data_IF_298030806301
#
_entry.id   IF_298030806301
#
_cell.length_a   1.000
_cell.length_b   1.000
_cell.length_c   1.000
_cell.angle_alpha   90.00
_cell.angle_beta   90.00
_cell.angle_gamma   90.00
#
_symmetry.space_group_name_H-M   'P 1'
#
loop_
_entity.id
_entity.type
_entity.pdbx_description
1 polymer ?
#
# COMPACT_ATOMS: atom_id res chain seq x y z
N UNK A 1 51.32 -63.57 -3.34
CA UNK A 1 50.92 -62.11 -4.25
C UNK A 1 49.40 -63.15 -4.72
N UNK A 2 48.25 -62.49 -3.84
CA UNK A 2 47.16 -62.58 -4.86
C UNK A 2 46.12 -62.03 -4.27
N UNK A 3 44.79 -61.41 -4.30
CA UNK A 3 44.20 -60.45 -3.75
C UNK A 3 42.87 -60.22 -2.49
N UNK A 4 43.06 -59.25 -2.31
CA UNK A 4 41.52 -59.35 -1.07
C UNK A 4 40.29 -58.93 -2.68
N UNK A 5 39.34 -59.83 -1.87
CA UNK A 5 38.11 -59.95 -2.05
C UNK A 5 37.18 -58.72 -1.46
N UNK A 6 36.92 -57.94 -2.39
CA UNK A 6 35.63 -56.86 -2.13
C UNK A 6 34.61 -57.26 -2.50
N UNK A 7 33.42 -57.37 -1.27
CA UNK A 7 31.98 -57.46 -1.79
C UNK A 7 31.51 -56.16 -1.95
N UNK A 8 31.02 -56.10 -3.37
CA UNK A 8 29.64 -55.40 -3.24
C UNK A 8 28.45 -55.60 -2.58
N UNK A 9 27.59 -54.13 -2.53
CA UNK A 9 26.63 -54.32 -1.77
C UNK A 9 25.57 -55.39 -2.64
N UNK A 10 25.10 -56.20 -2.53
CA UNK A 10 23.59 -56.62 -2.99
C UNK A 10 22.35 -55.91 -2.70
N UNK A 11 22.04 -54.66 -3.41
CA UNK A 11 20.53 -54.06 -2.84
C UNK A 11 19.53 -54.65 -2.99
N UNK A 12 18.65 -55.31 -1.81
CA UNK A 12 17.94 -56.26 -1.29
C UNK A 12 16.55 -55.81 -2.20
N UNK A 13 16.14 -57.20 -2.71
CA UNK A 13 14.45 -56.94 -3.44
C UNK A 13 13.49 -56.09 -3.17
N UNK A 14 13.46 -55.73 -1.62
CA UNK A 14 12.25 -55.10 -0.75
C UNK A 14 12.61 -53.49 -1.10
N UNK A 15 14.13 -53.03 -1.74
CA UNK A 15 13.86 -51.23 -1.96
C UNK A 15 13.08 -51.18 -3.56
N UNK A 16 13.58 -51.69 -4.58
CA UNK A 16 12.59 -52.22 -5.89
C UNK A 16 11.20 -51.89 -5.65
N UNK A 17 10.04 -52.52 -4.90
CA UNK A 17 8.63 -52.57 -4.79
C UNK A 17 8.12 -51.05 -4.51
N UNK A 18 9.20 -50.96 -3.12
CA UNK A 18 8.86 -49.18 -2.38
C UNK A 18 8.95 -47.96 -3.62
N UNK A 19 10.37 -48.21 -4.47
CA UNK A 19 10.68 -47.04 -5.39
C UNK A 19 9.67 -46.70 -6.53
N UNK A 20 9.14 -48.11 -7.15
CA UNK A 20 7.91 -48.63 -7.94
C UNK A 20 6.60 -47.71 -8.05
N UNK A 21 6.51 -47.71 -6.54
CA UNK A 21 5.49 -47.68 -5.79
C UNK A 21 5.07 -46.16 -5.41
N UNK A 22 6.24 -46.08 -5.28
CA UNK A 22 5.98 -44.09 -5.25
C UNK A 22 6.21 -43.32 -6.54
N UNK A 23 6.61 -44.08 -7.61
CA UNK A 23 6.53 -43.15 -9.17
C UNK A 23 5.06 -43.05 -9.50
N UNK A 24 4.77 -44.15 -9.25
CA UNK A 24 3.48 -44.33 -9.65
C UNK A 24 2.43 -43.81 -9.12
N UNK A 25 2.54 -43.20 -7.56
CA UNK A 25 2.10 -42.34 -7.04
C UNK A 25 2.20 -40.49 -7.64
N UNK A 26 3.53 -40.67 -7.77
CA UNK A 26 4.01 -39.57 -8.28
C UNK A 26 3.23 -38.82 -9.25
N UNK A 27 2.98 -39.55 -10.08
CA UNK A 27 2.69 -39.68 -11.65
C UNK A 27 1.05 -39.70 -11.42
N UNK A 28 0.48 -40.21 -10.86
CA UNK A 28 -1.00 -39.81 -10.63
C UNK A 28 -1.29 -38.38 -10.35
N UNK A 29 -0.27 -38.43 -8.93
CA UNK A 29 -0.70 -36.61 -8.51
C UNK A 29 -0.06 -35.95 -9.50
N UNK A 30 0.93 -35.96 -11.10
CA UNK A 30 0.56 -35.00 -11.59
C UNK A 30 -0.13 -35.23 -12.79
N UNK A 31 -0.94 -36.17 -12.55
CA UNK A 31 -1.90 -36.13 -13.73
C UNK A 31 -2.95 -35.82 -13.47
N UNK A 32 -3.33 -35.66 -12.28
CA UNK A 32 -4.55 -35.40 -11.71
C UNK A 32 -4.25 -33.52 -11.68
N UNK A 33 -2.83 -33.35 -11.25
CA UNK A 33 -3.19 -32.00 -11.74
C UNK A 33 -3.15 -30.97 -12.87
N UNK A 34 -2.38 -31.81 -13.95
CA UNK A 34 -2.48 -31.30 -15.23
C UNK A 34 -3.99 -31.48 -15.62
N UNK A 35 -4.78 -32.22 -15.45
CA UNK A 35 -6.58 -32.52 -15.70
C UNK A 35 -7.11 -31.16 -14.86
N UNK A 36 -7.04 -31.13 -13.59
CA UNK A 36 -7.51 -29.81 -12.77
C UNK A 36 -7.18 -28.62 -13.47
N UNK A 37 -6.20 -28.65 -13.81
CA UNK A 37 -5.88 -27.15 -14.53
C UNK A 37 -6.16 -27.26 -16.24
N UNK A 38 -6.77 -28.15 -16.53
CA UNK A 38 -7.15 -28.03 -18.00
C UNK A 38 -8.90 -28.12 -18.13
N UNK A 39 -9.60 -27.84 -16.84
CA UNK A 39 -10.62 -27.70 -16.26
C UNK A 39 -11.10 -26.06 -16.12
N UNK A 40 -10.19 -25.43 -16.87
CA UNK A 40 -10.48 -23.84 -17.00
C UNK A 40 -11.27 -23.72 -18.38
N UNK A 41 -12.69 -23.50 -18.30
CA UNK A 41 -13.73 -23.19 -19.06
C UNK A 41 -13.40 -22.18 -20.19
N UNK A 42 -13.06 -21.98 -20.95
CA UNK A 42 -12.59 -21.49 -22.20
C UNK A 42 -13.52 -20.09 -22.25
N UNK A 43 -13.87 -19.22 -21.31
CA UNK A 43 -14.01 -18.17 -21.78
C UNK A 43 -12.74 -17.29 -22.45
N UNK A 44 -13.10 -16.52 -22.87
CA UNK A 44 -11.54 -15.74 -23.36
C UNK A 44 -11.31 -14.82 -22.58
N UNK A 45 -10.17 -14.83 -22.01
CA UNK A 45 -9.53 -13.95 -20.60
C UNK A 45 -9.79 -12.78 -21.64
N UNK A 46 -10.74 -11.75 -20.90
CA UNK A 46 -10.86 -10.26 -21.71
C UNK A 46 -9.30 -9.47 -21.99
N UNK A 47 -8.85 -9.01 -22.40
CA UNK A 47 -7.82 -8.57 -22.53
C UNK A 47 -8.04 -7.58 -21.09
N UNK A 48 -7.04 -7.22 -20.53
CA UNK A 48 -6.89 -6.53 -19.20
C UNK A 48 -7.42 -5.34 -19.45
N UNK A 49 -8.01 -4.64 -19.57
CA UNK A 49 -9.07 -3.64 -19.88
C UNK A 49 -8.20 -2.14 -18.74
N UNK A 50 -7.47 -1.38 -19.52
CA UNK A 50 -6.65 -0.88 -19.08
C UNK A 50 -7.78 0.42 -18.43
N UNK A 51 -7.84 0.47 -17.37
CA UNK A 51 -8.90 1.78 -16.67
C UNK A 51 -8.83 2.97 -18.03
N UNK A 52 -10.25 3.83 -17.96
CA UNK A 52 -10.51 5.29 -18.06
C UNK A 52 -9.33 6.16 -17.37
N UNK A 53 -8.87 7.06 -17.98
CA UNK A 53 -8.33 8.58 -16.91
C UNK A 53 -9.01 9.19 -16.25
N UNK A 54 -10.06 8.97 -15.79
CA UNK A 54 -11.20 8.93 -14.79
C UNK A 54 -11.72 8.53 -13.77
N UNK A 55 -11.13 7.06 -14.05
CA UNK A 55 -11.54 5.67 -13.33
C UNK A 55 -11.11 6.08 -11.89
N UNK A 56 -11.85 5.30 -10.89
CA UNK A 56 -11.03 5.39 -9.24
C UNK A 56 -9.79 5.24 -9.61
N UNK A 57 -9.36 3.84 -10.49
CA UNK A 57 -8.50 3.44 -10.08
C UNK A 57 -7.25 4.84 -10.86
N UNK A 58 -6.89 5.13 -11.67
CA UNK A 58 -6.23 6.45 -11.90
C UNK A 58 -6.74 7.72 -11.31
N UNK A 59 -7.62 7.60 -10.38
CA UNK A 59 -7.66 8.91 -9.53
C UNK A 59 -7.03 8.35 -8.14
N UNK A 60 -7.07 7.46 -8.19
CA UNK A 60 -6.71 6.94 -6.48
C UNK A 60 -4.83 6.89 -6.33
N UNK A 61 -4.48 5.94 -7.97
CA UNK A 61 -3.04 5.82 -7.86
C UNK A 61 -2.30 7.78 -8.38
N UNK A 62 -3.10 8.38 -8.81
CA UNK A 62 -2.43 9.87 -8.79
C UNK A 62 -2.55 11.14 -7.50
N UNK A 63 -3.20 10.27 -6.81
CA UNK A 63 -4.12 11.43 -5.68
C UNK A 63 -2.91 10.71 -4.53
N UNK A 64 -3.40 8.95 -4.12
CA UNK A 64 -1.85 8.78 -3.13
C UNK A 64 -0.59 8.99 -3.56
N UNK A 65 -0.10 8.77 -5.43
CA UNK A 65 1.42 9.18 -5.10
C UNK A 65 1.45 10.87 -4.84
N UNK A 66 0.71 11.69 -4.62
CA UNK A 66 1.11 13.07 -3.62
C UNK A 66 1.32 12.89 -2.77
N UNK A 67 -0.07 12.23 -2.30
CA UNK A 67 -0.11 11.98 -0.82
C UNK A 67 1.37 11.62 0.02
N UNK A 68 1.30 9.92 -0.64
CA UNK A 68 2.12 9.53 -0.49
C UNK A 68 3.91 10.48 -0.20
N UNK A 69 4.33 11.04 -1.42
CA UNK A 69 5.45 11.99 -1.39
C UNK A 69 5.24 12.89 0.10
N UNK A 70 4.37 13.42 0.25
CA UNK A 70 4.32 14.47 1.53
C UNK A 70 5.11 13.84 2.80
N UNK A 71 4.66 12.10 3.44
CA UNK A 71 4.65 11.32 4.35
C UNK A 71 6.35 11.27 3.94
N UNK A 72 7.05 10.97 2.82
CA UNK A 72 8.57 10.74 2.83
C UNK A 72 9.39 12.13 2.94
N UNK A 73 8.60 13.01 2.62
CA UNK A 73 8.83 14.13 3.20
C UNK A 73 9.34 14.95 4.39
N UNK A 74 8.09 14.39 4.98
CA UNK A 74 8.21 14.96 6.87
C UNK A 74 9.07 13.52 7.50
N UNK A 75 8.90 12.63 7.16
CA UNK A 75 9.92 11.02 7.28
C UNK A 75 11.50 11.75 6.84
N UNK A 76 12.20 12.42 5.75
CA UNK A 76 12.96 13.24 5.96
C UNK A 76 13.28 14.60 6.93
N UNK A 77 12.54 15.08 6.84
CA UNK A 77 12.13 16.33 8.12
C UNK A 77 12.39 15.72 9.59
N UNK A 78 11.74 15.13 9.95
CA UNK A 78 12.14 14.57 11.24
C UNK A 78 13.80 13.84 11.28
N UNK A 79 13.86 13.03 10.42
CA UNK A 79 14.95 12.35 10.76
C UNK A 79 16.14 13.23 11.18
N UNK A 80 16.18 14.45 10.50
CA UNK A 80 16.96 15.51 10.26
C UNK A 80 17.29 16.21 11.35
N UNK A 81 15.92 16.38 12.15
CA UNK A 81 15.26 17.14 13.38
C UNK A 81 15.75 16.34 14.68
N UNK A 82 16.01 15.34 14.72
CA UNK A 82 16.44 14.64 16.01
C UNK A 82 16.71 13.10 16.12
N UNK A 83 18.08 13.28 16.98
CA UNK A 83 18.41 12.03 17.46
C UNK A 83 17.68 10.72 18.36
N UNK A 84 16.40 10.55 18.21
CA UNK A 84 15.39 9.77 18.82
C UNK A 84 15.59 8.46 17.71
N UNK A 85 15.79 7.60 18.40
CA UNK A 85 16.34 6.28 17.32
C UNK A 85 15.07 5.59 17.25
N UNK A 86 13.58 5.75 18.10
CA UNK A 86 12.63 5.64 18.08
C UNK A 86 11.49 5.63 16.43
N UNK A 87 11.90 7.65 16.81
CA UNK A 87 11.03 8.26 16.26
C UNK A 87 11.95 7.81 14.56
N UNK A 88 13.22 8.06 14.68
CA UNK A 88 13.89 7.69 13.04
C UNK A 88 13.69 6.61 12.38
N UNK A 89 13.52 5.46 13.31
CA UNK A 89 12.76 3.93 12.70
C UNK A 89 11.50 4.27 11.94
N UNK A 90 10.99 4.29 12.92
CA UNK A 90 9.26 4.77 12.16
C UNK A 90 9.36 5.82 10.75
N UNK A 91 9.69 6.86 10.60
CA UNK A 91 10.15 7.55 9.87
C UNK A 91 10.84 7.44 8.60
N UNK A 92 11.77 5.84 8.62
CA UNK A 92 12.64 4.98 8.05
C UNK A 92 11.78 4.13 7.70
N UNK A 93 10.58 3.58 7.92
CA UNK A 93 10.00 2.63 8.12
C UNK A 93 8.32 3.05 7.05
N UNK A 94 8.06 4.23 7.33
CA UNK A 94 7.12 5.01 7.16
C UNK A 94 7.64 5.61 5.32
N UNK A 95 8.86 5.82 5.22
CA UNK A 95 9.62 6.64 4.43
C UNK A 95 9.46 5.38 3.02
N UNK A 96 10.43 4.54 3.59
CA UNK A 96 10.30 2.99 2.55
C UNK A 96 9.30 2.68 2.00
N UNK A 97 8.44 2.40 2.95
CA UNK A 97 7.23 1.49 2.69
C UNK A 97 6.39 2.83 1.62
N UNK A 98 6.31 4.31 1.80
CA UNK A 98 5.36 5.06 0.98
C UNK A 98 5.86 5.38 -0.35
N UNK A 99 7.17 5.56 -0.20
CA UNK A 99 8.15 5.73 -1.40
C UNK A 99 7.88 4.38 -2.59
N UNK A 100 7.99 2.70 -1.73
CA UNK A 100 8.16 1.94 -2.90
C UNK A 100 6.45 2.02 -3.55
N UNK A 101 5.65 2.14 -2.65
CA UNK A 101 4.23 2.43 -3.14
C UNK A 101 3.85 3.08 -3.45
N UNK A 102 3.96 4.32 -3.39
CA UNK A 102 4.24 5.64 -4.78
C UNK A 102 5.02 5.09 -6.19
N UNK A 103 6.00 4.79 -5.73
CA UNK A 103 6.50 4.26 -7.55
C UNK A 103 5.47 2.71 -7.91
N UNK A 104 5.01 2.07 -7.19
CA UNK A 104 3.77 1.39 -8.20
C UNK A 104 2.45 1.54 -8.50
N UNK A 105 2.02 2.71 -7.88
CA UNK A 105 0.63 3.81 -8.54
C UNK A 105 1.47 4.33 -9.51
N UNK A 106 2.58 5.16 -9.68
CA UNK A 106 2.87 5.61 -11.03
C UNK A 106 3.18 4.79 -12.04
N UNK A 107 3.83 3.64 -11.85
CA UNK A 107 4.41 2.49 -12.82
C UNK A 107 3.35 1.90 -13.41
N UNK A 108 2.15 2.19 -12.17
CA UNK A 108 1.00 1.67 -13.15
C UNK A 108 0.42 2.21 -13.97
N UNK A 109 0.58 3.80 -13.85
CA UNK A 109 -0.33 5.15 -14.45
C UNK A 109 0.69 4.55 -15.88
N UNK A 110 2.02 4.44 -15.60
CA UNK A 110 3.04 4.56 -17.01
C UNK A 110 2.14 3.21 -17.85
N UNK A 111 2.26 1.92 -17.48
CA UNK A 111 1.79 0.98 -17.72
C UNK A 111 0.12 1.07 -18.12
N UNK A 112 -0.64 1.84 -17.91
CA UNK A 112 -1.75 2.42 -18.38
C UNK A 112 -2.00 3.33 -19.58
N UNK A 113 -0.73 3.80 -20.15
CA UNK A 113 -0.24 5.08 -20.62
C UNK A 113 -1.46 6.21 -19.87
N UNK A 114 -1.13 6.39 -18.76
CA UNK A 114 -2.16 7.18 -18.52
C UNK A 114 -1.41 8.29 -17.93
N UNK A 115 -1.42 9.40 -17.74
CA UNK A 115 -1.25 10.91 -17.18
C UNK A 115 -0.77 10.63 -16.06
N UNK A 116 0.27 11.17 -14.73
CA UNK A 116 0.49 11.02 -13.60
C UNK A 116 -0.26 12.12 -12.94
N UNK A 117 -0.33 13.80 -13.67
CA UNK A 117 -1.24 14.48 -12.83
C UNK A 117 -3.00 14.48 -13.34
N UNK A 118 -3.53 15.05 -12.68
CA UNK A 118 -4.99 14.96 -13.21
C UNK A 118 -5.03 15.73 -14.25
N UNK A 119 -6.21 15.17 -15.34
CA UNK A 119 -6.80 15.42 -16.62
C UNK A 119 -7.26 17.23 -16.29
N UNK A 120 -7.06 18.06 -16.97
CA UNK A 120 -7.66 19.65 -16.76
C UNK A 120 -9.57 19.21 -16.35
N UNK A 121 -9.67 20.02 -15.53
CA UNK A 121 -10.87 20.35 -14.66
C UNK A 121 -11.20 19.30 -13.65
N UNK A 122 -10.46 18.47 -13.12
CA UNK A 122 -10.65 17.34 -12.31
C UNK A 122 -9.46 17.55 -10.97
N UNK A 123 -10.14 18.13 -10.07
CA UNK A 123 -9.30 18.28 -8.78
C UNK A 123 -9.52 17.22 -8.35
N UNK A 124 -8.24 17.42 -6.71
CA UNK A 124 -7.91 16.07 -6.48
C UNK A 124 -9.29 15.32 -5.44
N UNK A 125 -9.22 14.24 -5.20
CA UNK A 125 -10.43 13.45 -4.99
C UNK A 125 -11.79 13.58 -6.00
N UNK A 126 -11.79 14.24 -6.95
CA UNK A 126 -12.62 13.65 -7.86
C UNK A 126 -13.39 12.41 -8.30
N UNK A 127 -12.55 11.46 -8.03
CA UNK A 127 -12.81 10.21 -8.67
C UNK A 127 -13.44 9.22 -7.37
N UNK A 128 -13.61 9.74 -5.56
CA UNK A 128 -14.55 9.52 -4.88
C UNK A 128 -15.94 9.76 -5.26
N UNK A 129 -16.58 11.15 -5.74
CA UNK A 129 -17.72 11.36 -6.10
C UNK A 129 -18.50 10.67 -7.39
N UNK A 130 -18.16 10.26 -7.86
CA UNK A 130 -18.88 10.13 -9.39
C UNK A 130 -19.74 8.47 -9.02
N UNK A 131 -19.83 8.37 -7.63
CA UNK A 131 -20.29 7.25 -7.23
C UNK A 131 -21.66 7.15 -6.56
N UNK A 132 -23.09 7.89 -7.10
CA UNK A 132 -24.27 7.77 -5.99
C UNK A 132 -24.94 8.53 -6.83
N UNK A 133 -25.87 8.20 -7.02
CA UNK A 133 -27.17 8.89 -8.15
C UNK A 133 -27.89 9.75 -6.53
N UNK A 134 -28.42 10.57 -6.59
CA UNK A 134 -29.21 11.44 -5.32
C UNK A 134 -29.88 10.88 -4.50
N UNK A 135 -29.90 10.89 -3.41
CA UNK A 135 -30.83 10.07 -2.07
C UNK A 135 -29.67 9.34 -1.05
N UNK A 136 -29.53 9.15 -0.28
CA UNK A 136 -29.30 8.93 0.95
C UNK A 136 -28.61 9.65 2.22
N UNK A 137 -28.89 10.52 2.46
CA UNK A 137 -28.75 11.11 3.75
C UNK A 137 -28.48 10.41 5.02
N UNK A 138 -27.24 10.75 4.93
CA UNK A 138 -26.51 10.38 6.45
C UNK A 138 -25.05 11.03 6.58
N UNK A 139 -25.26 12.13 6.70
CA UNK A 139 -23.97 13.25 7.56
C UNK A 139 -22.67 12.89 6.95
N UNK A 140 -22.38 13.21 5.53
CA UNK A 140 -20.77 13.60 5.39
C UNK A 140 -21.08 15.37 5.51
N UNK A 141 -21.84 16.00 6.26
CA UNK A 141 -22.13 17.34 6.57
C UNK A 141 -20.82 18.50 6.50
N UNK A 142 -19.69 18.09 6.61
CA UNK A 142 -18.59 18.06 6.79
C UNK A 142 -17.14 18.65 5.71
N UNK A 143 -17.22 18.38 4.21
CA UNK A 143 -16.72 18.62 3.11
C UNK A 143 -16.87 19.18 2.03
N UNK A 144 -18.32 18.89 1.88
CA UNK A 144 -18.63 19.67 0.67
C UNK A 144 -18.84 21.04 0.58
N UNK A 145 -18.17 22.23 1.38
CA UNK A 145 -18.37 23.83 1.73
C UNK A 145 -16.60 24.12 1.29
N UNK A 146 -16.21 24.08 0.77
CA UNK A 146 -14.61 24.46 0.76
C UNK A 146 -14.38 24.58 -0.35
N UNK A 147 -14.65 24.10 -1.37
CA UNK A 147 -14.18 24.95 -2.43
C UNK A 147 -13.86 26.43 -2.64
N UNK A 148 -12.55 26.83 -2.57
CA UNK A 148 -12.15 27.69 -2.74
C UNK A 148 -11.38 28.52 -1.77
N UNK A 149 -10.67 27.98 -1.15
CA UNK A 149 -9.63 28.40 0.01
C UNK A 149 -9.08 27.73 -0.22
N UNK A 150 -7.37 27.65 -0.73
CA UNK A 150 -6.10 27.79 -0.53
C UNK A 150 -5.71 27.02 0.74
N UNK A 151 -5.63 25.84 1.10
CA UNK A 151 -6.08 25.10 2.70
C UNK A 151 -4.01 24.73 2.61
N UNK A 152 -3.22 26.15 2.37
CA UNK A 152 -1.87 26.09 2.14
C UNK A 152 -1.38 25.18 2.02
N UNK A 153 -1.75 24.92 0.47
CA UNK A 153 -1.20 23.74 -0.03
C UNK A 153 -1.86 22.56 0.75
N UNK A 154 -2.80 22.23 1.57
CA UNK A 154 -3.24 20.57 1.55
C UNK A 154 -4.40 20.32 0.50
N UNK A 155 -3.79 19.57 0.03
CA UNK A 155 -4.61 19.53 -1.44
C UNK A 155 -5.89 17.88 -1.21
N UNK A 156 -5.34 17.25 -0.10
CA UNK A 156 -5.98 16.11 0.32
C UNK A 156 -6.42 15.75 1.49
N UNK A 157 -7.30 15.06 1.77
CA UNK A 157 -7.56 14.67 3.82
C UNK A 157 -5.95 14.25 4.00
N UNK A 158 -5.97 14.79 5.29
CA UNK A 158 -5.38 14.39 6.05
C UNK A 158 -3.25 15.09 5.88
N UNK A 159 -3.17 15.47 4.62
CA UNK A 159 -2.02 16.22 4.06
C UNK A 159 -1.97 17.75 4.98
N UNK A 160 -0.39 17.25 5.63
CA UNK A 160 0.04 19.15 6.20
C UNK A 160 0.32 20.05 5.29
N UNK A 161 -0.62 21.24 5.91
CA UNK A 161 -0.09 22.47 5.53
C UNK A 161 1.74 22.78 4.89
N UNK A 162 1.55 23.94 4.05
CA UNK A 162 3.00 24.48 3.98
C UNK A 162 3.38 25.37 5.05
N UNK A 163 2.56 25.77 5.73
CA UNK A 163 3.03 26.17 7.34
C UNK A 163 3.51 25.12 8.34
N UNK A 164 2.83 23.87 8.42
CA UNK A 164 3.13 23.41 8.85
C UNK A 164 4.45 22.20 8.92
N UNK A 165 4.33 22.32 7.29
CA UNK A 165 5.97 21.33 6.92
C UNK A 165 6.68 22.65 7.01
N UNK A 166 6.51 23.60 7.17
CA UNK A 166 7.94 24.92 7.50
C UNK A 166 7.77 23.81 9.09
N UNK A 167 6.84 24.24 9.80
CA UNK A 167 7.17 24.29 11.36
C UNK A 167 8.21 23.21 11.35
N UNK A 168 7.53 22.09 10.95
CA UNK A 168 8.86 20.68 11.15
C UNK A 168 9.95 21.09 10.69
N UNK A 169 10.63 21.08 9.55
CA UNK A 169 11.65 22.10 9.17
C UNK A 169 12.56 22.29 10.39
N UNK A 170 11.68 23.35 10.80
CA UNK A 170 12.54 24.36 11.74
C UNK A 170 12.46 23.39 13.00
N UNK A 171 11.65 22.79 13.45
CA UNK A 171 11.57 21.99 14.77
C UNK A 171 12.50 21.26 14.79
N UNK A 172 13.02 20.97 16.12
CA UNK A 172 14.56 19.67 17.13
C UNK A 172 13.65 19.34 18.05
N UNK A 173 14.90 18.23 18.20
CA UNK A 173 14.61 17.05 19.38
C UNK A 173 13.27 16.52 19.37
N UNK A 174 12.68 16.93 20.69
CA UNK A 174 11.50 16.30 21.46
C UNK A 174 9.97 17.39 20.60
N UNK A 175 10.18 18.34 19.93
CA UNK A 175 9.03 19.18 19.74
C UNK A 175 9.03 18.51 18.03
N UNK A 176 10.48 18.57 17.16
CA UNK A 176 10.14 17.59 16.13
C UNK A 176 9.62 16.48 16.11
N UNK A 177 9.64 15.89 17.13
CA UNK A 177 9.05 14.55 16.95
C UNK A 177 8.15 14.23 17.28
N UNK A 178 7.34 15.18 18.61
CA UNK A 178 5.69 15.39 18.85
C UNK A 178 4.97 15.98 17.56
N UNK A 179 5.77 16.97 16.59
CA UNK A 179 4.74 17.84 15.66
C UNK A 179 4.69 16.62 14.63
N UNK A 180 5.90 15.75 14.21
CA UNK A 180 5.89 14.62 13.10
C UNK A 180 4.93 14.00 13.19
N UNK A 181 5.01 12.95 14.65
CA UNK A 181 3.75 12.24 15.18
C UNK A 181 2.61 13.03 14.97
N UNK A 182 2.17 13.78 14.95
CA UNK A 182 1.07 14.63 15.10
C UNK A 182 0.57 14.53 13.42
N UNK A 183 1.25 15.23 12.68
CA UNK A 183 0.72 15.72 11.30
C UNK A 183 0.78 14.38 10.88
N UNK A 184 1.75 13.07 10.88
CA UNK A 184 1.89 11.75 10.45
C UNK A 184 0.61 11.24 10.95
N UNK A 185 0.04 11.27 12.01
CA UNK A 185 -1.03 10.60 12.64
C UNK A 185 -1.96 11.29 11.87
N UNK A 186 -2.52 12.54 11.18
CA UNK A 186 -3.93 13.46 10.63
C UNK A 186 -3.42 12.40 8.98
N UNK A 187 -2.58 12.87 8.96
CA UNK A 187 -1.72 12.07 7.59
C UNK A 187 -2.25 10.53 7.28
N UNK A 188 -2.13 9.39 8.40
CA UNK A 188 -2.59 8.83 8.43
C UNK A 188 -4.59 8.21 7.72
N UNK A 189 -4.79 9.15 8.74
CA UNK A 189 -6.31 9.30 8.76
C UNK A 189 -6.75 9.42 7.98
N UNK A 190 -6.07 10.26 7.17
CA UNK A 190 -6.81 10.45 5.91
C UNK A 190 -6.31 9.58 4.49
N UNK A 191 -4.75 9.18 4.38
CA UNK A 191 -4.71 8.00 3.92
C UNK A 191 -5.37 6.97 3.35
N UNK A 192 -5.65 6.60 5.12
CA UNK A 192 -6.84 5.34 5.38
C UNK A 192 -7.80 5.60 4.69
N UNK A 193 -8.53 6.72 4.79
CA UNK A 193 -9.89 7.13 3.90
C UNK A 193 -9.65 7.37 2.45
N UNK A 194 -9.19 7.29 1.91
CA UNK A 194 -8.60 7.21 0.31
C UNK A 194 -8.21 5.73 0.14
N UNK A 195 -7.77 5.24 0.46
CA UNK A 195 -7.35 3.81 0.48
C UNK A 195 -8.58 2.91 0.74
N UNK A 196 -9.52 3.19 1.58
CA UNK A 196 -10.78 2.50 1.44
C UNK A 196 -11.52 2.98 0.83
N UNK A 197 -11.69 4.53 0.11
CA UNK A 197 -12.55 4.37 -1.02
C UNK A 197 -11.98 3.84 -2.50
N UNK A 198 -10.68 3.87 -2.62
CA UNK A 198 -10.02 2.69 -3.70
C UNK A 198 -10.93 1.25 -3.70
N UNK A 199 -10.19 0.57 -2.24
CA UNK A 199 -10.70 -1.00 -1.73
C UNK A 199 -12.22 -1.20 -2.53
N UNK A 200 -13.21 -0.36 -2.06
CA UNK A 200 -14.63 -0.27 -2.73
C UNK A 200 -14.69 -0.04 -4.07
N UNK A 201 -14.12 1.22 -4.67
CA UNK A 201 -14.49 1.76 -5.89
C UNK A 201 -13.84 1.28 -7.22
N UNK A 202 -11.93 0.91 -6.64
CA UNK A 202 -11.36 0.38 -7.99
C UNK A 202 -11.52 -0.75 -8.12
N UNK A 203 -11.39 -1.46 -9.88
CA UNK A 203 -11.75 -2.07 -10.46
C UNK A 203 -10.26 -3.08 -10.43
N UNK A 204 -9.44 -2.67 -10.49
CA UNK A 204 -8.14 -3.06 -11.17
C UNK A 204 -7.53 -4.05 -9.82
N UNK A 205 -7.34 -5.30 -9.67
CA UNK A 205 -7.56 -6.29 -8.62
C UNK A 205 -6.14 -6.18 -8.09
N UNK A 206 -5.29 -6.01 -8.64
CA UNK A 206 -3.87 -5.62 -7.51
C UNK A 206 -4.01 -4.36 -7.09
N UNK A 207 -4.69 -3.14 -7.79
CA UNK A 207 -4.74 -2.02 -6.97
C UNK A 207 -5.41 -2.11 -5.60
N UNK A 208 -6.63 -2.85 -5.91
CA UNK A 208 -7.59 -2.89 -4.61
C UNK A 208 -7.19 -3.88 -3.61
N UNK A 209 -6.17 -4.48 -4.03
CA UNK A 209 -5.15 -5.34 -2.39
C UNK A 209 -4.69 -4.78 -1.90
N UNK A 210 -3.55 -3.61 -2.60
CA UNK A 210 -2.42 -2.62 -2.21
C UNK A 210 -3.39 -1.61 -1.12
N UNK A 211 -4.92 -1.02 -2.06
CA UNK A 211 -5.50 -0.31 -0.77
C UNK A 211 -5.74 -1.08 0.19
N UNK A 212 -6.19 -2.39 0.52
CA UNK A 212 -6.53 -3.02 1.53
C UNK A 212 -5.47 -2.81 2.57
N UNK A 213 -4.29 -3.50 1.77
CA UNK A 213 -3.23 -3.10 2.79
C UNK A 213 -2.49 -2.21 3.35
N UNK A 214 -2.79 -1.20 2.58
CA UNK A 214 -2.44 0.30 3.20
C UNK A 214 -3.39 0.57 4.09
N UNK A 215 -4.98 0.31 3.99
CA UNK A 215 -5.61 0.74 5.45
C UNK A 215 -4.74 -0.16 6.80
N UNK A 216 -4.34 -1.47 6.72
CA UNK A 216 -4.12 -1.93 7.72
C UNK A 216 -3.21 -1.97 8.12
N UNK A 217 -2.12 -1.72 7.40
CA UNK A 217 -0.51 -0.81 7.82
C UNK A 217 -0.43 0.51 8.81
N UNK A 218 -1.54 1.41 7.63
CA UNK A 218 -1.74 2.68 8.45
C UNK A 218 -2.30 2.58 9.88
N UNK A 219 -3.42 1.16 9.91
CA UNK A 219 -4.03 1.56 11.20
C UNK A 219 -3.26 1.27 12.13
N UNK A 220 -2.41 -0.23 11.91
CA UNK A 220 -1.31 -0.34 12.85
C UNK A 220 -0.46 1.04 13.19
N UNK A 221 -0.23 1.55 12.78
CA UNK A 221 0.75 2.63 12.70
C UNK A 221 0.03 3.92 13.71
N UNK A 222 -1.13 4.17 13.10
CA UNK A 222 -2.01 5.27 14.03
C UNK A 222 -1.51 4.62 15.41
N UNK A 223 -1.84 3.25 15.81
CA UNK A 223 -1.76 2.73 17.37
C UNK A 223 -0.40 3.00 17.74
N UNK A 224 0.48 2.95 17.16
CA UNK A 224 2.18 3.04 17.43
C UNK A 224 2.08 4.19 17.59
N UNK A 225 1.95 5.31 17.09
CA UNK A 225 2.35 7.06 16.95
C UNK A 225 1.57 7.30 17.78
N UNK A 226 0.44 7.12 18.30
CA UNK A 226 -0.42 7.35 19.83
C UNK A 226 0.65 7.12 21.08
N UNK A 227 1.20 5.63 21.33
CA UNK A 227 1.93 5.21 22.13
C UNK A 227 3.32 6.23 22.29
N UNK A 228 3.79 6.17 21.21
CA UNK A 228 4.86 7.33 21.04
C UNK A 228 4.51 8.60 20.93
N UNK A 229 3.44 8.90 21.07
CA UNK A 229 3.16 10.29 21.22
C UNK A 229 2.97 10.41 23.14
N UNK A 230 1.71 9.90 23.84
CA UNK A 230 2.01 9.46 24.67
C UNK A 230 2.88 9.50 25.83
N UNK A 231 4.30 8.41 25.35
CA UNK A 231 5.10 8.95 25.73
C UNK A 231 6.39 10.04 25.70
N UNK A 232 6.37 10.72 25.20
CA UNK A 232 6.26 12.15 25.09
C UNK A 232 5.84 13.18 25.74
N UNK A 233 4.81 12.92 26.51
CA UNK A 233 3.58 13.75 27.34
C UNK A 233 2.57 14.40 26.18
N UNK A 234 2.36 13.75 25.04
CA UNK A 234 1.78 14.90 24.06
C UNK A 234 0.21 13.91 23.95
N UNK A 235 -0.17 14.14 22.51
CA UNK A 235 -1.69 13.61 22.37
C UNK A 235 -1.82 13.71 20.78
N UNK A 236 -2.48 13.03 19.91
CA UNK A 236 -2.63 13.45 18.53
C UNK A 236 -3.68 14.85 18.35
N UNK A 237 -3.39 15.33 17.57
CA UNK A 237 -4.47 16.77 17.15
C UNK A 237 -6.14 16.21 17.25
N UNK A 238 -7.00 17.05 17.64
CA UNK A 238 -7.90 16.72 17.31
C UNK A 238 -8.75 16.78 16.17
#
# INVERSE_FOLDING_TARGET
MSPAHDPSPVLTRRTRWAVGSAVVLALLFAGAATVASARDDGAPAAAPRTPSARSADAGFARDMAVHHQQAVEMSFLVRDGTQDEDVRRLAYDIAQTQANQRGMLLGWLDLWELPKTAPDGQGPMAWMEEAGDSHSGHEMHGMAGMDGMDRDGALMPGMATRTELGQLRAARGKQAEILFLQLMTDHHKGGVAMARGCAERCTVPVEKRLARGMVEAQQSELGLMADMLAARGAAPRS
#
